data_IF_540284083880
#
_entry.id   IF_540284083880
#
_cell.length_a   1.000
_cell.length_b   1.000
_cell.length_c   1.000
_cell.angle_alpha   90.00
_cell.angle_beta   90.00
_cell.angle_gamma   90.00
#
_symmetry.space_group_name_H-M   'P 1'
#
loop_
_entity.id
_entity.type
_entity.pdbx_description
1 polymer ?
#
# COMPACT_ATOMS: atom_id res chain seq x y z
N UNK A 1 -2.52 10.90 -8.68
CA UNK A 1 -2.44 10.54 -10.14
C UNK A 1 -4.02 11.58 -10.43
N UNK A 2 -3.84 12.58 -11.38
CA UNK A 2 -5.41 13.00 -11.54
C UNK A 2 -5.73 12.09 -13.07
N UNK A 3 -5.39 11.03 -13.33
CA UNK A 3 -5.80 9.78 -14.48
C UNK A 3 -6.81 8.59 -13.66
N UNK A 4 -6.31 8.63 -11.93
CA UNK A 4 -7.28 7.69 -11.48
C UNK A 4 -8.88 7.92 -10.99
N UNK A 5 -9.16 9.01 -11.15
CA UNK A 5 -10.59 9.44 -11.50
C UNK A 5 -11.19 8.92 -12.58
N UNK A 6 -10.62 9.32 -13.91
CA UNK A 6 -11.10 9.19 -15.08
C UNK A 6 -11.63 7.38 -15.21
N UNK A 7 -10.55 6.57 -14.89
CA UNK A 7 -10.79 5.54 -14.77
C UNK A 7 -11.74 4.68 -13.91
N UNK A 8 -11.90 5.57 -12.77
CA UNK A 8 -12.97 4.82 -12.38
C UNK A 8 -14.74 5.49 -12.48
N UNK A 9 -14.60 6.72 -12.98
CA UNK A 9 -15.53 7.36 -13.43
C UNK A 9 -16.15 6.50 -15.03
N UNK A 10 -14.89 5.83 -16.03
CA UNK A 10 -15.12 5.09 -16.87
C UNK A 10 -15.83 3.70 -16.59
N UNK A 11 -15.67 3.03 -15.38
CA UNK A 11 -16.19 1.95 -14.56
C UNK A 11 -17.49 1.93 -13.91
N UNK A 12 -18.28 3.32 -14.30
CA UNK A 12 -19.13 3.82 -13.31
C UNK A 12 -19.51 4.02 -12.15
N UNK A 13 -18.22 4.42 -11.67
CA UNK A 13 -18.20 5.01 -9.98
C UNK A 13 -18.57 6.48 -10.37
N UNK A 14 -19.61 7.17 -8.64
CA UNK A 14 -19.81 8.11 -8.36
C UNK A 14 -18.74 8.80 -7.55
N UNK A 15 -18.33 10.44 -7.45
CA UNK A 15 -17.34 10.85 -6.85
C UNK A 15 -17.76 10.19 -5.61
N UNK A 16 -18.68 10.43 -4.80
CA UNK A 16 -18.29 9.84 -3.64
C UNK A 16 -17.86 8.45 -3.04
N UNK A 17 -18.27 7.29 -3.96
CA UNK A 17 -17.36 6.06 -4.08
C UNK A 17 -15.95 6.59 -4.35
N UNK A 18 -15.70 7.35 -4.96
CA UNK A 18 -14.04 7.13 -5.55
C UNK A 18 -13.42 7.44 -4.33
N UNK A 19 -14.19 8.91 -3.81
CA UNK A 19 -13.64 9.57 -2.66
C UNK A 19 -13.84 8.50 -1.36
N UNK A 20 -14.09 7.37 -1.50
CA UNK A 20 -14.52 6.32 -0.28
C UNK A 20 -13.48 5.19 -0.13
N UNK A 21 -12.99 4.85 -1.83
CA UNK A 21 -11.73 4.20 -2.15
C UNK A 21 -10.91 4.56 -1.24
N UNK A 22 -10.39 6.22 -1.25
CA UNK A 22 -9.39 6.71 -1.12
C UNK A 22 -9.54 7.29 0.38
N UNK A 23 -10.39 7.16 1.22
CA UNK A 23 -10.93 6.77 2.39
C UNK A 23 -9.97 5.33 3.17
N UNK A 24 -10.93 4.15 2.23
CA UNK A 24 -10.28 2.84 2.63
C UNK A 24 -8.84 2.97 2.61
N UNK A 25 -8.10 2.99 1.39
CA UNK A 25 -6.99 2.89 1.58
C UNK A 25 -6.09 3.88 2.53
N UNK A 26 -6.18 4.65 2.40
CA UNK A 26 -5.89 5.99 3.62
C UNK A 26 -5.81 5.23 5.20
N UNK A 27 -7.15 4.73 5.37
CA UNK A 27 -7.49 4.20 6.43
C UNK A 27 -6.36 3.40 6.85
N UNK A 28 -6.39 2.45 5.89
CA UNK A 28 -5.64 0.97 6.08
C UNK A 28 -3.99 1.17 6.06
N UNK A 29 -3.33 1.87 5.47
CA UNK A 29 -2.18 2.62 5.96
C UNK A 29 -1.80 3.36 7.24
N UNK A 30 -3.55 4.24 7.60
CA UNK A 30 -2.90 4.53 8.86
C UNK A 30 -3.29 3.58 10.02
N UNK A 31 -3.89 2.63 9.81
CA UNK A 31 -4.30 0.91 10.85
C UNK A 31 -2.72 0.41 11.52
N UNK A 32 -2.63 0.51 9.87
CA UNK A 32 -1.14 -0.58 9.33
C UNK A 32 0.49 0.02 9.76
N UNK A 33 0.39 1.02 9.85
CA UNK A 33 1.51 2.06 9.72
C UNK A 33 2.39 1.38 11.29
N UNK A 34 2.01 1.34 12.39
CA UNK A 34 2.71 1.40 13.46
C UNK A 34 2.18 -0.54 13.59
N UNK A 35 1.65 -1.22 13.17
CA UNK A 35 1.87 -3.08 13.35
C UNK A 35 2.90 -3.35 12.04
N UNK A 36 2.88 -2.60 10.84
CA UNK A 36 4.13 -2.98 9.84
C UNK A 36 5.24 -2.85 10.69
N UNK A 37 5.40 -1.95 11.22
CA UNK A 37 6.89 -1.72 11.91
C UNK A 37 7.25 -2.48 12.81
N UNK A 38 6.68 -2.52 13.52
CA UNK A 38 6.88 -3.83 14.50
C UNK A 38 6.88 -4.98 14.38
N UNK A 39 6.25 -5.83 12.70
CA UNK A 39 6.66 -6.71 12.09
C UNK A 39 7.99 -6.68 11.43
N UNK A 40 8.43 -5.67 10.75
CA UNK A 40 9.53 -5.31 10.68
C UNK A 40 11.04 -5.59 11.07
N UNK A 41 10.35 -5.36 12.76
CA UNK A 41 11.41 -5.64 13.63
C UNK A 41 11.69 -6.94 13.79
N UNK A 42 10.42 -7.83 13.83
CA UNK A 42 10.42 -9.15 14.24
C UNK A 42 11.15 -10.16 12.76
N UNK A 43 10.28 -9.84 11.60
CA UNK A 43 10.67 -10.85 10.72
C UNK A 43 12.04 -10.33 9.72
N UNK A 44 12.46 -9.60 10.13
CA UNK A 44 13.37 -8.62 9.20
C UNK A 44 13.12 -7.45 8.45
N UNK A 45 13.31 -6.74 7.89
CA UNK A 45 13.41 -5.67 6.92
C UNK A 45 12.95 -6.18 5.74
N UNK A 46 13.80 -6.56 5.09
CA UNK A 46 13.93 -7.62 4.02
C UNK A 46 12.75 -8.77 3.54
N UNK A 47 12.29 -9.47 4.61
CA UNK A 47 10.60 -10.36 3.91
C UNK A 47 10.23 -9.38 4.35
N UNK A 48 9.69 -8.31 5.12
CA UNK A 48 8.45 -7.05 5.16
C UNK A 48 8.71 -6.67 3.66
N UNK A 49 9.29 -5.95 2.74
CA UNK A 49 9.93 -5.63 1.62
C UNK A 49 9.33 -6.90 0.82
N UNK A 50 9.79 -7.76 0.93
CA UNK A 50 9.41 -9.01 0.07
C UNK A 50 7.67 -9.54 -0.37
N UNK A 51 7.53 -9.52 1.17
CA UNK A 51 6.24 -9.86 1.05
C UNK A 51 5.34 -8.57 0.51
N UNK A 52 5.29 -7.28 1.06
CA UNK A 52 4.72 -6.26 0.87
C UNK A 52 4.76 -6.05 -0.57
N UNK A 53 5.51 -6.17 -1.53
CA UNK A 53 5.77 -6.30 -2.84
C UNK A 53 4.92 -7.28 -3.28
N UNK A 54 4.44 -8.89 -2.88
CA UNK A 54 3.94 -9.62 -3.35
C UNK A 54 2.24 -9.20 -3.14
N UNK A 55 2.18 -8.23 -2.14
CA UNK A 55 0.61 -8.36 -1.95
C UNK A 55 0.29 -6.78 -2.91
N UNK A 56 1.33 -5.46 -3.06
CA UNK A 56 0.99 -4.70 -4.08
C UNK A 56 0.70 -5.73 -5.43
N UNK A 57 1.77 -6.36 -5.83
CA UNK A 57 1.43 -7.13 -6.80
C UNK A 57 -0.18 -7.48 -7.17
N UNK A 58 -0.18 -8.31 -6.67
CA UNK A 58 -1.17 -8.98 -5.80
C UNK A 58 -3.11 -7.77 -5.86
N UNK A 59 -2.45 -6.35 -5.41
CA UNK A 59 -3.56 -5.51 -5.47
C UNK A 59 -4.11 -5.10 -7.17
N UNK A 60 -2.47 -4.79 -7.32
CA UNK A 60 -2.76 -4.25 -9.09
C UNK A 60 -3.53 -5.33 -9.85
N UNK A 61 -3.02 -6.32 -9.61
CA UNK A 61 -3.76 -7.41 -10.35
C UNK A 61 -5.14 -7.73 -10.57
N UNK A 62 -5.69 -6.96 -9.23
CA UNK A 62 -7.61 -6.85 -9.00
C UNK A 62 -7.87 -5.57 -9.55
N UNK A 63 -6.76 -4.65 -9.42
CA UNK A 63 -6.81 -3.07 -10.27
C UNK A 63 -7.30 -3.41 -11.63
N UNK A 64 -6.54 -4.01 -12.09
CA UNK A 64 -6.49 -4.88 -14.04
C UNK A 64 -7.48 -5.75 -14.26
N UNK A 65 -8.48 -6.19 -13.46
CA UNK A 65 -9.58 -7.39 -13.53
C UNK A 65 -10.95 -6.83 -13.26
N UNK A 66 -11.00 -5.85 -11.93
CA UNK A 66 -11.83 -5.28 -11.44
C UNK A 66 -12.63 -4.24 -12.19
N UNK A 67 -13.89 -4.47 -11.65
CA UNK A 67 -15.42 -3.64 -13.00
C UNK A 67 -15.85 -3.57 -11.94
N UNK A 68 -16.23 -3.62 -10.39
CA UNK A 68 -16.81 -3.17 -9.57
C UNK A 68 -16.30 -2.37 -8.18
N UNK A 69 -17.47 -1.62 -7.65
CA UNK A 69 -16.31 -1.08 -6.55
C UNK A 69 -16.55 -1.72 -5.44
N UNK A 70 -16.72 -2.86 -4.88
CA UNK A 70 -15.67 -4.23 -3.94
C UNK A 70 -14.32 -4.38 -4.31
N UNK A 71 -14.48 -4.65 -5.63
CA UNK A 71 -13.06 -5.04 -6.12
C UNK A 71 -12.00 -4.13 -5.93
N UNK A 72 -12.29 -3.04 -6.44
CA UNK A 72 -11.41 -1.89 -6.11
C UNK A 72 -11.32 -1.65 -4.46
N UNK A 73 -12.19 -1.66 -3.71
CA UNK A 73 -12.25 -1.26 -2.16
C UNK A 73 -11.04 -2.47 -1.75
N UNK A 74 -10.92 -3.92 -2.22
CA UNK A 74 -10.16 -4.91 -1.89
C UNK A 74 -8.89 -4.54 -2.52
N UNK A 75 -9.05 -3.92 -3.36
CA UNK A 75 -7.19 -3.55 -3.79
C UNK A 75 -6.72 -2.53 -3.25
N UNK A 76 -7.83 -1.33 -2.63
CA UNK A 76 -6.89 -0.27 -2.41
C UNK A 76 -6.91 -0.25 -0.35
N UNK A 77 -7.59 -1.70 -0.24
CA UNK A 77 -7.43 -2.06 1.51
C UNK A 77 -6.15 -2.98 0.98
N UNK A 78 -5.69 -3.93 0.42
CA UNK A 78 -4.59 -4.63 -0.28
C UNK A 78 -3.53 -3.46 -0.49
N UNK A 79 -3.52 -2.52 -0.97
CA UNK A 79 -2.52 -1.64 -1.60
C UNK A 79 -1.97 -0.99 -0.27
N UNK A 80 -3.08 -0.46 0.74
CA UNK A 80 -3.01 0.10 2.24
C UNK A 80 -2.03 -0.98 3.04
N UNK A 81 -2.43 -1.72 3.15
CA UNK A 81 -1.60 -3.26 3.64
C UNK A 81 -0.11 -3.51 3.14
N UNK A 82 0.03 -3.24 1.95
CA UNK A 82 1.03 -3.34 1.27
C UNK A 82 2.23 -2.02 1.03
N UNK A 83 1.69 -0.79 0.85
CA UNK A 83 2.26 0.69 1.54
C UNK A 83 2.63 0.36 2.65
N UNK A 84 1.76 0.53 3.66
CA UNK A 84 2.29 0.11 4.80
C UNK A 84 4.04 -0.68 5.38
N UNK A 85 3.90 -1.61 4.73
CA UNK A 85 4.73 -3.06 5.13
C UNK A 85 6.01 -2.40 4.34
N UNK A 86 5.94 -1.81 3.14
CA UNK A 86 7.16 -1.12 2.18
C UNK A 86 7.76 0.02 2.78
N UNK A 87 6.81 1.04 3.09
CA UNK A 87 7.00 2.49 3.51
C UNK A 87 8.33 2.28 4.72
N UNK A 88 7.71 1.41 6.14
CA UNK A 88 8.51 1.19 6.76
C UNK A 88 9.79 0.83 7.06
N UNK A 89 9.56 -0.30 6.46
CA UNK A 89 11.19 -1.55 6.21
C UNK A 89 12.31 -0.46 5.59
N UNK A 90 11.54 -0.18 4.07
CA UNK A 90 12.61 0.85 3.34
C UNK A 90 13.03 2.08 3.55
N UNK A 91 12.43 2.90 4.65
CA UNK A 91 13.26 3.60 5.32
C UNK A 91 14.12 3.03 6.81
N UNK A 92 13.55 2.14 7.21
CA UNK A 92 14.42 1.52 8.33
C UNK A 92 15.77 0.59 7.58
N UNK A 93 15.68 0.49 6.31
CA UNK A 93 16.71 -0.03 5.88
C UNK A 93 18.13 0.89 5.38
N UNK A 94 17.35 1.93 5.03
CA UNK A 94 17.78 2.97 4.39
C UNK A 94 18.72 3.67 5.36
N UNK A 95 18.12 4.18 6.76
CA UNK A 95 18.92 4.40 7.51
C UNK A 95 20.03 3.50 8.58
N UNK A 96 19.68 1.73 8.60
CA UNK A 96 20.75 1.02 8.86
C UNK A 96 21.95 1.02 8.08
N UNK A 97 21.67 1.21 6.35
CA UNK A 97 23.10 1.47 5.50
C UNK A 97 23.94 2.36 5.48
N UNK A 98 23.05 3.54 6.16
CA UNK A 98 23.79 4.70 6.65
C UNK A 98 24.40 5.16 7.65
N UNK A 99 23.94 4.31 8.63
CA UNK A 99 24.58 3.69 10.16
C UNK A 99 26.01 3.21 9.89
N UNK A 100 25.70 1.93 8.92
CA UNK A 100 27.15 0.97 8.59
C UNK A 100 28.16 1.89 7.59
N UNK A 101 27.50 2.92 7.15
CA UNK A 101 28.93 3.84 6.08
C UNK A 101 29.25 4.57 6.80
N UNK A 102 28.73 4.97 7.83
CA UNK A 102 29.52 6.39 9.13
C UNK A 102 29.15 7.77 8.69
N UNK A 103 27.78 7.53 7.36
CA UNK A 103 27.28 9.02 7.06
C UNK A 103 26.02 9.56 7.90
N UNK A 104 25.61 9.36 8.96
CA UNK A 104 24.98 9.52 9.75
C UNK A 104 26.19 9.70 11.55
#
# INVERSE_FOLDING_TARGET
>A
MPTIVLFYESHGLNLEQIVLLKTILSLSILILEVPSGYLADLWGRKTCLVVGSGVWIASWLIYCLGTSFTEFAIAEALAGVAGSLISGANTALGFDTLLQLGRE
#
